data_IF_094792505091
#
_entry.id   IF_094792505091
#
_cell.length_a   1.000
_cell.length_b   1.000
_cell.length_c   1.000
_cell.angle_alpha   90.00
_cell.angle_beta   90.00
_cell.angle_gamma   90.00
#
_symmetry.space_group_name_H-M   'P 1'
#
loop_
_entity.id
_entity.type
_entity.pdbx_description
1 polymer ?
#
# COMPACT_ATOMS: atom_id res chain seq x y z
N UNK A 1 -11.19 -1.78 7.53
CA UNK A 1 -10.80 -0.13 7.87
C UNK A 1 -10.50 0.74 7.03
N UNK A 2 -11.30 1.95 7.28
CA UNK A 2 -11.12 3.15 6.32
C UNK A 2 -10.10 3.97 6.79
N UNK A 3 -9.57 5.08 6.03
CA UNK A 3 -8.75 5.71 6.58
C UNK A 3 -9.10 6.76 7.66
N UNK A 4 -10.15 6.61 7.67
CA UNK A 4 -11.15 7.84 8.35
C UNK A 4 -11.19 7.20 9.62
N UNK A 5 -11.54 5.64 9.95
CA UNK A 5 -11.83 4.96 11.01
C UNK A 5 -10.22 4.75 11.77
N UNK A 6 -9.28 4.90 11.02
CA UNK A 6 -8.22 4.90 11.36
C UNK A 6 -7.69 6.34 12.12
N UNK A 7 -8.19 7.49 11.39
CA UNK A 7 -7.75 8.87 11.75
C UNK A 7 -8.48 9.12 12.83
N UNK A 8 -9.90 8.68 13.52
CA UNK A 8 -10.50 8.48 14.39
C UNK A 8 -9.93 7.86 15.80
N UNK A 9 -9.08 7.06 15.20
CA UNK A 9 -8.71 6.03 16.31
C UNK A 9 -7.01 6.46 16.67
N UNK A 10 -6.28 7.25 15.75
CA UNK A 10 -5.33 8.11 15.78
C UNK A 10 -5.32 9.15 16.70
N UNK A 11 -6.39 9.80 16.91
CA UNK A 11 -6.90 10.94 17.77
C UNK A 11 -7.27 10.53 19.07
N UNK A 12 -7.52 9.20 19.49
CA UNK A 12 -7.78 8.82 20.83
C UNK A 12 -6.24 8.72 21.39
N UNK A 13 -5.44 8.57 20.85
CA UNK A 13 -3.82 8.51 21.11
C UNK A 13 -3.77 9.94 22.10
N UNK A 14 -2.34 9.76 23.18
CA UNK A 14 -1.91 10.68 23.34
C UNK A 14 -0.75 11.25 22.35
N UNK A 15 -0.60 13.07 22.66
CA UNK A 15 0.47 13.20 21.97
C UNK A 15 1.84 12.58 21.98
N UNK A 16 2.13 11.68 23.35
CA UNK A 16 3.69 10.57 23.13
C UNK A 16 3.28 9.57 22.29
N UNK A 17 2.42 8.85 22.40
CA UNK A 17 1.82 8.06 21.61
C UNK A 17 1.72 8.41 20.20
N UNK A 18 1.20 9.64 19.48
CA UNK A 18 1.19 10.09 18.29
C UNK A 18 2.90 9.67 17.91
N UNK A 19 3.81 9.90 18.93
CA UNK A 19 5.37 10.54 18.65
C UNK A 19 5.79 9.01 18.23
N UNK A 20 5.37 7.54 18.51
CA UNK A 20 5.68 6.24 18.36
C UNK A 20 5.86 6.22 17.11
N UNK A 21 6.68 5.47 16.62
CA UNK A 21 7.28 4.86 14.91
C UNK A 21 5.68 3.85 14.58
N UNK A 22 5.37 4.07 13.69
CA UNK A 22 4.51 3.55 13.09
C UNK A 22 4.84 1.59 13.08
N UNK A 23 3.78 1.24 13.21
CA UNK A 23 4.15 -0.76 13.47
C UNK A 23 3.11 -1.30 12.92
N UNK A 24 3.16 -2.65 11.98
CA UNK A 24 1.95 -3.11 11.18
C UNK A 24 2.91 -4.89 12.16
N UNK A 25 1.27 -4.95 12.15
CA UNK A 25 1.66 -6.60 13.10
C UNK A 25 1.14 -7.58 11.80
N UNK A 26 2.25 -8.20 11.41
CA UNK A 26 1.94 -9.66 10.41
C UNK A 26 2.49 -10.69 11.36
N UNK A 27 3.08 -11.17 10.04
CA UNK A 27 3.92 -12.15 10.50
C UNK A 27 4.97 -12.59 11.89
N UNK A 28 5.80 -11.16 11.24
CA UNK A 28 6.43 -10.80 12.26
C UNK A 28 5.93 -9.13 12.45
N UNK A 29 6.50 -8.88 13.61
CA UNK A 29 6.06 -7.53 14.17
C UNK A 29 7.35 -6.22 13.63
N UNK A 30 7.00 -5.39 12.78
CA UNK A 30 8.16 -4.91 12.21
C UNK A 30 7.69 -3.38 12.45
N UNK A 31 8.86 -2.74 12.92
CA UNK A 31 8.83 -0.95 13.08
C UNK A 31 8.87 -0.51 11.71
N UNK A 32 8.36 0.52 11.29
CA UNK A 32 8.22 1.06 9.90
C UNK A 32 9.17 2.75 10.09
N UNK A 33 10.50 2.34 10.54
CA UNK A 33 10.98 3.74 10.56
C UNK A 33 11.15 4.53 9.45
N UNK A 34 11.35 3.96 8.04
CA UNK A 34 11.75 4.63 6.80
C UNK A 34 10.07 4.83 5.94
N UNK A 35 9.13 4.93 6.75
CA UNK A 35 7.83 4.34 6.07
C UNK A 35 7.25 6.04 5.93
N UNK A 36 6.39 5.97 4.62
CA UNK A 36 5.53 7.32 4.30
C UNK A 36 4.14 7.16 3.33
N UNK A 37 3.71 7.84 3.53
CA UNK A 37 2.25 7.69 2.95
C UNK A 37 2.11 8.34 2.00
N UNK A 38 1.53 7.92 0.95
CA UNK A 38 2.25 7.48 -0.69
C UNK A 38 1.04 7.92 -1.15
N UNK A 39 0.32 8.31 -2.52
CA UNK A 39 -0.68 8.00 -3.11
C UNK A 39 -0.24 7.33 -4.51
N UNK A 40 -1.22 6.71 -5.06
CA UNK A 40 -0.52 5.79 -6.69
C UNK A 40 -1.12 6.89 -7.43
N UNK A 41 -0.09 6.49 -8.48
CA UNK A 41 -0.70 8.22 -9.50
C UNK A 41 -1.35 7.29 -10.92
N UNK A 42 -1.30 6.10 -10.86
CA UNK A 42 -1.03 4.73 -12.13
C UNK A 42 -2.01 3.97 -11.39
N UNK A 43 -2.81 3.31 -12.53
CA UNK A 43 -3.70 2.27 -12.13
C UNK A 43 -2.29 0.94 -11.51
N UNK A 44 -2.69 0.13 -10.97
CA UNK A 44 -2.11 -0.81 -10.35
C UNK A 44 -2.20 -2.53 -10.68
N UNK A 45 -1.48 -3.28 -11.48
CA UNK A 45 -1.77 -4.46 -11.40
C UNK A 45 -1.17 -5.46 -10.59
N UNK A 46 -1.72 -7.02 -10.93
CA UNK A 46 -1.18 -8.16 -10.04
C UNK A 46 -0.73 -9.15 -10.95
N UNK A 47 0.00 -9.73 -10.98
CA UNK A 47 0.76 -10.45 -11.87
C UNK A 47 0.63 -12.17 -10.75
N UNK A 48 -0.43 -12.45 -11.21
CA UNK A 48 -1.17 -13.78 -9.93
C UNK A 48 0.34 -15.01 -10.16
N UNK A 49 1.08 -15.18 -11.71
CA UNK A 49 1.99 -15.74 -11.80
C UNK A 49 3.32 -16.14 -11.18
N UNK A 50 3.46 -14.54 -11.20
CA UNK A 50 4.48 -14.15 -10.54
C UNK A 50 4.80 -13.81 -9.36
N UNK A 51 3.13 -13.12 -8.48
CA UNK A 51 3.10 -12.80 -7.23
C UNK A 51 4.09 -11.56 -7.06
N UNK A 52 3.59 -10.96 -8.02
CA UNK A 52 4.05 -9.48 -7.74
C UNK A 52 2.88 -8.19 -8.65
N UNK A 53 3.12 -7.07 -7.66
CA UNK A 53 2.76 -5.80 -8.20
C UNK A 53 3.31 -4.72 -9.04
N UNK A 54 2.52 -3.96 -9.54
CA UNK A 54 3.60 -2.87 -10.81
C UNK A 54 2.27 -2.03 -11.23
N UNK A 55 3.02 -0.88 -11.44
CA UNK A 55 2.10 -0.06 -11.95
C UNK A 55 1.78 0.15 -13.84
N UNK A 56 0.72 0.77 -14.00
CA UNK A 56 0.43 0.51 -15.45
C UNK A 56 1.45 0.56 -16.28
N UNK A 57 2.44 1.50 -16.28
CA UNK A 57 3.34 1.70 -17.45
C UNK A 57 4.78 0.94 -17.34
N UNK A 58 4.78 -0.02 -16.13
CA UNK A 58 5.62 -0.84 -16.09
C UNK A 58 5.08 -2.30 -17.34
N UNK A 59 3.89 -2.21 -17.42
CA UNK A 59 3.05 -3.55 -18.41
C UNK A 59 4.03 -3.44 -19.81
N UNK A 60 3.92 -4.36 -19.87
CA UNK A 60 4.48 -4.38 -21.49
C UNK A 60 3.12 -4.89 -22.33
N UNK A 61 2.80 -4.38 -23.70
CA UNK A 61 1.99 -4.80 -24.36
C UNK A 61 1.36 -6.27 -24.56
N UNK A 62 1.99 -7.47 -24.54
CA UNK A 62 1.30 -8.80 -23.77
C UNK A 62 1.13 -8.65 -22.77
N UNK A 63 1.53 -8.47 -21.42
CA UNK A 63 0.76 -8.19 -20.13
C UNK A 63 -0.24 -7.89 -20.36
N UNK A 64 -0.82 -6.78 -20.81
CA UNK A 64 -2.25 -6.24 -20.57
C UNK A 64 -3.29 -7.52 -21.39
N UNK A 65 -2.96 -8.51 -22.41
CA UNK A 65 -3.62 -9.48 -22.45
C UNK A 65 -3.81 -10.70 -21.78
N UNK A 66 -2.78 -11.00 -20.63
CA UNK A 66 -2.28 -12.13 -19.66
C UNK A 66 -2.77 -12.43 -18.60
N UNK A 67 -4.19 -13.63 -18.95
CA UNK A 67 -4.87 -14.08 -17.96
C UNK A 67 -4.59 -13.63 -16.39
N UNK A 68 -3.03 -13.74 -16.24
CA UNK A 68 -2.94 -13.60 -14.79
C UNK A 68 -2.21 -12.42 -14.45
N UNK A 69 -2.84 -11.87 -15.24
CA UNK A 69 -1.98 -9.84 -15.05
C UNK A 69 -3.78 -9.23 -14.94
N UNK A 70 -3.94 -8.29 -13.68
CA UNK A 70 -5.14 -7.77 -13.63
C UNK A 70 -5.38 -6.89 -12.58
N UNK A 71 -6.08 -5.77 -12.98
CA UNK A 71 -6.08 -4.66 -12.19
C UNK A 71 -6.41 -4.84 -10.91
N UNK A 72 -5.52 -4.28 -10.13
CA UNK A 72 -6.18 -4.26 -8.15
C UNK A 72 -6.51 -3.02 -7.44
N UNK A 73 -5.93 -2.08 -8.39
CA UNK A 73 -6.09 -1.06 -7.79
C UNK A 73 -6.41 0.37 -8.60
N UNK A 74 -7.33 1.34 -8.47
CA UNK A 74 -7.18 2.38 -9.61
C UNK A 74 -6.63 3.34 -8.84
N UNK A 75 -5.39 4.63 -9.83
CA UNK A 75 -5.24 5.65 -9.45
C UNK A 75 -5.63 6.33 -8.55
N UNK A 76 -4.95 7.21 -7.89
CA UNK A 76 -5.18 7.93 -6.59
C UNK A 76 -5.67 6.86 -5.49
N UNK A 77 -5.06 6.00 -5.46
CA UNK A 77 -5.27 5.20 -3.82
C UNK A 77 -4.18 5.26 -3.00
N UNK A 78 -4.18 5.49 -1.50
CA UNK A 78 -3.63 5.84 -0.55
C UNK A 78 -2.89 4.45 -0.15
N UNK A 79 -1.34 4.64 0.11
CA UNK A 79 -0.61 3.35 0.92
C UNK A 79 0.44 3.87 1.59
N UNK A 80 0.62 3.00 2.88
CA UNK A 80 1.94 3.21 3.50
C UNK A 80 2.97 2.04 2.54
N UNK A 81 4.03 3.50 2.42
CA UNK A 81 5.28 2.74 1.60
C UNK A 81 6.39 2.23 2.88
N UNK A 82 6.95 1.47 2.76
CA UNK A 82 7.79 1.20 3.98
C UNK A 82 9.24 0.44 2.73
N UNK A 83 10.36 0.95 3.30
CA UNK A 83 11.99 0.62 2.57
C UNK A 83 12.11 -0.88 3.23
#
# INVERSE_FOLDING_TARGET
>A
MTWKELKDKISLMTEEEQQQEVAVWGENMNLMKDCSLEKTDEDMYYNSEWDYTCEESELEPEDKNDPDVHRVYEAGMYYIYSN
#
